data_IF_873304533418
#
_entry.id   IF_873304533418
#
_cell.length_a   1.000
_cell.length_b   1.000
_cell.length_c   1.000
_cell.angle_alpha   90.00
_cell.angle_beta   90.00
_cell.angle_gamma   90.00
#
_symmetry.space_group_name_H-M   'P 1'
#
loop_
_entity.id
_entity.type
_entity.pdbx_description
1 polymer ?
#
# COMPACT_ATOMS: atom_id res chain seq x y z
N UNK A 1 -1.52 1.01 17.72
CA UNK A 1 -2.67 1.77 17.15
C UNK A 1 -1.72 3.30 16.89
N UNK A 2 -0.86 3.87 18.06
CA UNK A 2 -0.44 5.85 17.69
C UNK A 2 0.15 5.75 16.21
N UNK A 3 0.93 4.93 15.69
CA UNK A 3 2.55 5.39 14.81
C UNK A 3 1.29 5.50 13.48
N UNK A 4 0.43 4.05 13.10
CA UNK A 4 -0.51 3.94 12.03
C UNK A 4 -1.59 5.16 12.17
N UNK A 5 -2.54 5.79 13.14
CA UNK A 5 -2.83 6.83 13.86
C UNK A 5 -2.37 7.73 13.26
N UNK A 6 -1.20 8.34 13.38
CA UNK A 6 -0.27 9.80 13.02
C UNK A 6 0.03 9.59 11.80
N UNK A 7 0.11 8.24 11.23
CA UNK A 7 0.89 8.31 9.64
C UNK A 7 -0.17 9.34 9.39
N UNK A 8 -1.68 8.43 9.23
CA UNK A 8 -2.72 9.01 8.65
C UNK A 8 -3.22 10.52 9.00
N UNK A 9 -3.29 10.95 10.00
CA UNK A 9 -3.37 12.04 10.45
C UNK A 9 -2.99 13.28 10.04
N UNK A 10 -1.00 12.54 9.58
CA UNK A 10 -0.21 13.80 9.23
C UNK A 10 -0.64 13.63 7.77
N UNK A 11 -1.01 12.73 6.69
CA UNK A 11 -1.40 12.83 5.69
C UNK A 11 -2.74 13.26 5.21
N UNK A 12 -3.65 13.33 6.07
CA UNK A 12 -4.82 14.53 6.05
C UNK A 12 -4.52 16.03 5.99
N UNK A 13 -3.45 16.00 7.04
CA UNK A 13 -3.18 17.81 7.23
C UNK A 13 -2.15 18.43 5.95
N UNK A 14 -1.61 17.04 5.45
CA UNK A 14 -0.19 17.71 4.47
C UNK A 14 -1.40 17.71 2.79
N UNK A 15 -2.67 17.03 2.81
CA UNK A 15 -3.35 17.00 1.69
C UNK A 15 -4.34 17.90 2.00
N UNK A 16 -5.04 18.49 2.96
CA UNK A 16 -5.52 19.41 3.28
C UNK A 16 -4.67 21.03 3.30
N UNK A 17 -3.57 20.82 3.68
CA UNK A 17 -2.71 22.22 3.12
C UNK A 17 -2.18 22.21 1.36
N UNK A 18 -1.81 20.97 0.85
CA UNK A 18 -1.76 20.95 -0.55
C UNK A 18 -2.86 21.45 -1.01
N UNK A 19 -3.98 21.02 -0.88
CA UNK A 19 -5.18 21.44 -1.44
C UNK A 19 -5.12 23.03 -1.35
N UNK A 20 -5.22 23.35 -0.10
CA UNK A 20 -5.42 25.03 -0.14
C UNK A 20 -4.40 26.10 -0.55
N UNK A 21 -2.92 25.27 -0.90
CA UNK A 21 -1.83 26.33 -1.65
C UNK A 21 -1.48 25.96 -2.95
N UNK A 22 -1.53 24.45 -3.08
CA UNK A 22 -1.31 24.22 -4.39
C UNK A 22 -2.47 22.59 -5.01
N UNK A 23 -3.13 22.77 -5.39
CA UNK A 23 -4.49 21.98 -5.68
C UNK A 23 -3.39 20.58 -6.35
N UNK A 24 -2.69 20.76 -7.66
CA UNK A 24 -1.94 19.91 -8.26
C UNK A 24 -1.43 18.97 -7.33
N UNK A 25 -0.56 19.74 -6.60
CA UNK A 25 -0.12 18.76 -5.60
C UNK A 25 -0.72 17.97 -4.60
N UNK A 26 -2.11 18.24 -4.59
CA UNK A 26 -2.96 17.86 -3.40
C UNK A 26 -3.23 16.48 -4.65
N UNK A 27 -3.72 16.83 -5.89
CA UNK A 27 -4.30 16.15 -6.79
C UNK A 27 -3.09 14.50 -6.67
N UNK A 28 -1.64 14.80 -7.14
CA UNK A 28 -0.44 14.42 -6.60
C UNK A 28 0.18 13.46 -5.92
N UNK A 29 -0.54 13.89 -4.42
CA UNK A 29 -0.20 13.42 -3.58
C UNK A 29 -1.36 12.41 -2.64
N UNK A 30 -2.35 12.56 -2.74
CA UNK A 30 -3.95 11.87 -2.75
C UNK A 30 -4.04 10.33 -3.62
N UNK A 31 -3.60 10.59 -5.00
CA UNK A 31 -2.99 9.39 -6.30
C UNK A 31 -2.00 8.95 -5.67
N UNK A 32 -0.94 9.36 -5.41
CA UNK A 32 0.02 9.09 -4.91
C UNK A 32 -0.28 7.70 -3.76
N UNK A 33 -0.90 7.78 -2.61
CA UNK A 33 -1.35 7.29 -1.66
C UNK A 33 -2.42 6.04 -2.17
N UNK A 34 -2.89 6.49 -2.75
CA UNK A 34 -4.22 5.55 -3.35
C UNK A 34 -3.48 4.39 -4.53
N UNK A 35 -2.27 4.74 -5.38
CA UNK A 35 -1.68 4.17 -6.00
C UNK A 35 -0.75 3.48 -5.07
N UNK A 36 0.13 3.64 -4.30
CA UNK A 36 0.65 2.88 -3.34
C UNK A 36 -0.12 1.79 -2.74
N UNK A 37 -1.27 2.18 -1.93
CA UNK A 37 -2.18 1.42 -0.94
C UNK A 37 -2.96 0.80 -1.94
N UNK A 38 -2.89 0.60 -3.02
CA UNK A 38 -3.74 -0.20 -3.97
C UNK A 38 -2.43 -1.79 -3.95
N UNK A 39 -1.44 -0.92 -4.26
CA UNK A 39 -0.24 -1.75 -4.87
C UNK A 39 0.31 -2.61 -4.01
N UNK A 40 0.15 -2.38 -2.05
CA UNK A 40 0.91 -2.41 -1.47
C UNK A 40 0.04 -3.87 -0.76
N UNK A 41 -1.15 -4.23 -1.23
CA UNK A 41 -2.14 -5.28 -1.42
C UNK A 41 -1.75 -6.15 -2.19
N UNK A 42 -1.27 -6.34 -3.25
CA UNK A 42 -0.17 -6.98 -4.27
C UNK A 42 0.72 -7.24 -3.23
N UNK A 43 1.81 -6.49 -3.16
CA UNK A 43 2.84 -6.77 -2.67
C UNK A 43 2.33 -8.14 -1.08
N UNK A 44 1.45 -7.83 -0.34
CA UNK A 44 1.05 -8.65 0.55
C UNK A 44 0.52 -10.22 0.38
N UNK A 45 -0.05 -10.10 -1.02
CA UNK A 45 -0.23 -11.55 -1.36
C UNK A 45 0.88 -12.51 -1.71
N UNK A 46 1.78 -11.34 -2.50
CA UNK A 46 3.07 -11.98 -3.15
C UNK A 46 3.82 -12.48 -1.93
N UNK A 47 4.09 -11.70 -0.29
CA UNK A 47 5.01 -11.93 0.56
C UNK A 47 3.94 -13.24 1.31
N UNK A 48 3.04 -13.59 1.40
CA UNK A 48 2.50 -14.76 1.73
C UNK A 48 2.41 -15.41 0.82
N UNK A 49 2.51 -15.65 -0.35
CA UNK A 49 2.73 -16.64 -1.36
C UNK A 49 4.32 -17.46 -1.20
N UNK A 50 5.12 -16.49 -0.57
CA UNK A 50 6.45 -17.12 -0.40
C UNK A 50 6.92 -17.21 0.80
N UNK A 51 6.19 -17.06 1.76
CA UNK A 51 6.57 -17.54 2.92
C UNK A 51 5.75 -18.49 3.63
N UNK A 52 3.93 -18.52 2.76
CA UNK A 52 3.67 -19.59 3.26
C UNK A 52 4.11 -21.28 2.43
N UNK A 53 4.28 -22.41 3.59
CA UNK A 53 4.94 -23.36 2.59
C UNK A 53 4.25 -24.03 1.44
N UNK A 54 4.90 -24.32 0.97
CA UNK A 54 4.92 -25.32 -0.65
C UNK A 54 3.33 -26.51 -0.31
N UNK A 55 3.11 -27.05 1.19
CA UNK A 55 1.86 -28.03 1.28
C UNK A 55 0.93 -27.21 1.74
N UNK A 56 0.84 -25.93 1.51
CA UNK A 56 -0.39 -25.25 2.22
C UNK A 56 -0.63 -24.39 1.63
N UNK A 57 -0.06 -23.96 -0.08
CA UNK A 57 -0.65 -23.05 -1.47
C UNK A 57 -1.63 -24.08 -2.08
N UNK A 58 -2.79 -23.02 -2.05
CA UNK A 58 -3.71 -23.48 -2.95
C UNK A 58 -3.32 -23.77 -4.59
N UNK A 59 -2.94 -25.01 -5.06
CA UNK A 59 -2.89 -25.91 -5.63
C UNK A 59 -2.73 -25.35 -7.27
N UNK A 60 -3.41 -23.55 -7.72
CA UNK A 60 -3.44 -23.08 -9.05
C UNK A 60 -2.72 -21.40 -8.92
N UNK A 61 -1.41 -21.18 -8.95
CA UNK A 61 -1.11 -20.32 -8.46
C UNK A 61 -1.09 -19.06 -9.91
N UNK A 62 -1.79 -19.48 -11.11
CA UNK A 62 -2.35 -18.54 -12.52
C UNK A 62 -3.02 -17.65 -11.75
N UNK A 63 -4.49 -18.19 -11.30
CA UNK A 63 -5.18 -16.70 -10.57
C UNK A 63 -4.61 -15.84 -10.03
N UNK A 64 -3.69 -16.04 -9.33
CA UNK A 64 -3.49 -15.32 -8.46
C UNK A 64 -2.33 -14.17 -8.68
N UNK A 65 -2.03 -14.96 -10.04
CA UNK A 65 -0.73 -14.23 -11.22
C UNK A 65 -1.28 -13.43 -11.75
N UNK A 66 -2.57 -13.61 -12.21
CA UNK A 66 -3.58 -12.88 -13.23
C UNK A 66 -3.61 -11.35 -12.39
N UNK A 67 -4.70 -12.01 -11.04
CA UNK A 67 -4.55 -10.86 -10.29
C UNK A 67 -4.26 -9.49 -10.08
N UNK A 68 -2.50 -9.73 -9.30
CA UNK A 68 -1.65 -8.79 -9.34
C UNK A 68 -1.21 -8.64 -10.70
N UNK A 69 -0.81 -8.76 -11.68
CA UNK A 69 -0.71 -8.51 -13.06
C UNK A 69 -1.97 -7.31 -13.02
N UNK A 70 -3.19 -7.70 -13.39
CA UNK A 70 -4.15 -7.03 -13.18
C UNK A 70 -3.90 -5.78 -12.24
N UNK A 71 -3.77 -5.67 -10.85
CA UNK A 71 -3.92 -4.61 -10.00
C UNK A 71 -2.37 -3.53 -10.82
N UNK A 72 -1.52 -4.09 -11.11
CA UNK A 72 -0.70 -3.71 -11.46
C UNK A 72 -0.84 -2.39 -12.80
N UNK A 73 -1.59 -2.92 -13.59
CA UNK A 73 -2.02 -2.53 -14.89
C UNK A 73 -3.06 -1.13 -14.24
N UNK A 74 -4.25 -1.79 -13.34
CA UNK A 74 -4.83 -0.48 -13.00
C UNK A 74 -4.43 0.06 -11.87
N UNK A 75 -3.03 0.01 -11.28
CA UNK A 75 -2.22 1.00 -10.42
C UNK A 75 -1.58 1.93 -11.86
N UNK A 76 -0.84 1.65 -12.62
CA UNK A 76 -0.52 2.16 -13.80
C UNK A 76 -0.99 3.03 -14.42
N UNK A 77 -2.48 2.89 -14.78
CA UNK A 77 -3.54 3.58 -15.53
C UNK A 77 -3.70 4.63 -14.49
N UNK A 78 -4.01 4.19 -13.09
CA UNK A 78 -4.26 5.14 -12.12
C UNK A 78 -3.43 6.83 -11.67
N UNK A 79 -2.12 5.95 -12.08
CA UNK A 79 -0.87 6.51 -11.88
C UNK A 79 -0.95 7.93 -13.06
N UNK A 80 -0.83 7.03 -14.24
CA UNK A 80 -1.54 7.96 -15.69
C UNK A 80 -2.42 8.71 -14.93
N UNK A 81 -3.18 8.79 -15.49
CA UNK A 81 -4.44 9.53 -14.86
C UNK A 81 -4.24 10.56 -13.90
N UNK A 82 -4.25 10.05 -12.74
CA UNK A 82 -3.52 11.83 -11.88
C UNK A 82 -2.01 12.18 -12.19
N UNK A 83 -1.48 11.63 -12.98
CA UNK A 83 0.23 12.53 -13.40
C UNK A 83 -0.25 13.01 -14.63
N UNK A 84 -0.75 12.39 -15.32
CA UNK A 84 -0.70 12.82 -17.32
C UNK A 84 -1.90 13.69 -17.36
N UNK A 85 -3.23 13.18 -16.92
CA UNK A 85 -4.68 13.74 -17.39
C UNK A 85 -5.06 14.83 -16.79
N UNK A 86 -4.82 14.68 -15.10
CA UNK A 86 -5.46 15.56 -13.85
C UNK A 86 -3.78 16.67 -13.40
N UNK A 87 -2.62 16.44 -14.34
CA UNK A 87 -1.74 17.82 -13.99
C UNK A 87 -0.83 17.23 -12.75
N UNK A 88 -1.12 16.13 -11.77
CA UNK A 88 -0.61 16.00 -10.45
C UNK A 88 0.49 16.24 -10.19
N UNK A 89 1.44 16.99 -9.41
CA UNK A 89 2.29 17.35 -9.53
C UNK A 89 2.96 15.64 -8.97
N UNK A 90 4.48 15.02 -9.92
CA UNK A 90 4.73 14.03 -9.84
C UNK A 90 5.60 14.06 -8.24
N UNK A 91 6.30 14.92 -7.93
CA UNK A 91 6.84 14.98 -6.79
C UNK A 91 5.90 14.43 -5.51
N UNK A 92 4.96 15.28 -5.60
CA UNK A 92 3.81 15.03 -4.52
C UNK A 92 2.82 13.47 -4.66
N UNK A 93 3.39 13.16 -5.52
CA UNK A 93 2.54 11.83 -6.05
C UNK A 93 3.57 10.46 -5.17
N UNK A 94 4.97 11.10 -5.63
CA UNK A 94 5.95 10.06 -4.81
C UNK A 94 6.24 10.09 -3.38
N UNK A 95 5.69 11.22 -2.66
CA UNK A 95 5.67 11.85 -1.16
C UNK A 95 4.61 10.89 -1.03
N UNK A 96 2.96 10.75 -1.67
CA UNK A 96 2.01 9.89 -1.31
C UNK A 96 1.96 8.40 -1.37
N UNK A 97 2.72 7.90 -2.35
CA UNK A 97 3.16 6.76 -2.35
C UNK A 97 4.05 6.30 -1.55
N UNK A 98 5.10 6.88 -0.97
CA UNK A 98 6.07 6.76 0.10
C UNK A 98 5.25 6.91 1.61
N UNK A 99 4.24 7.43 1.74
CA UNK A 99 3.52 7.48 3.15
C UNK A 99 2.75 6.07 3.19
N UNK A 100 2.11 5.27 1.90
CA UNK A 100 1.58 4.26 2.05
C UNK A 100 2.34 3.16 2.23
N UNK A 101 3.81 3.44 1.86
CA UNK A 101 4.65 1.96 1.93
C UNK A 101 4.97 2.31 3.21
N UNK A 102 5.51 3.55 4.02
CA UNK A 102 5.67 3.52 5.50
C UNK A 102 4.64 2.88 6.45
N UNK A 103 3.64 3.31 5.61
CA UNK A 103 2.15 2.72 7.14
C UNK A 103 2.22 1.38 6.51
N UNK A 104 2.23 0.79 5.82
CA UNK A 104 2.49 -0.72 5.90
C UNK A 104 3.93 -1.52 6.38
N UNK A 105 4.82 -0.86 6.65
CA UNK A 105 5.85 -1.37 6.99
C UNK A 105 5.98 -1.13 8.34
N UNK A 106 5.36 -0.08 9.40
CA UNK A 106 4.91 -0.09 10.68
C UNK A 106 3.87 -1.10 11.01
N UNK A 107 2.88 -1.17 9.81
CA UNK A 107 1.49 -2.31 10.04
C UNK A 107 2.28 -3.74 10.02
N UNK A 108 3.09 -4.03 9.49
CA UNK A 108 3.68 -5.42 9.41
C UNK A 108 4.66 -5.70 9.92
N UNK A 109 5.52 -4.85 10.47
CA UNK A 109 6.55 -5.13 11.49
C UNK A 109 5.65 -5.24 13.30
N UNK A 110 4.88 -4.55 13.26
CA UNK A 110 3.96 -4.92 14.35
C UNK A 110 3.23 -6.43 14.51
N UNK A 111 3.02 -6.64 13.42
CA UNK A 111 2.74 -8.38 13.21
C UNK A 111 3.86 -8.99 13.56
N UNK A 112 4.60 -9.16 13.46
CA UNK A 112 5.58 -9.72 13.75
C UNK A 112 6.57 -10.17 15.31
N UNK A 113 6.02 -8.33 15.32
CA UNK A 113 6.02 -8.87 17.10
C UNK A 113 5.18 -9.06 18.17
N UNK A 114 4.15 -9.61 17.55
CA UNK A 114 3.16 -10.39 18.42
C UNK A 114 3.22 -11.93 18.41
N UNK A 115 4.29 -12.39 19.88
CA UNK A 115 4.97 -13.74 19.44
C UNK A 115 3.28 -14.89 19.46
N UNK A 116 4.03 -15.75 18.32
CA UNK A 116 2.97 -16.72 18.22
C UNK A 116 2.64 -17.79 20.02
N UNK A 117 1.79 -16.43 20.67
CA UNK A 117 1.93 -17.23 22.33
C UNK A 117 0.40 -18.65 22.00
N UNK A 118 1.04 -19.30 21.12
CA UNK A 118 -0.01 -20.60 21.09
C UNK A 118 1.31 -21.92 20.77
N UNK A 119 2.32 -21.88 21.65
CA UNK A 119 2.84 -23.27 21.02
C UNK A 119 2.08 -24.35 21.20
N UNK A 120 2.95 -25.45 20.77
CA UNK A 120 1.35 -26.69 20.48
C UNK A 120 1.35 -27.28 22.42
N UNK A 121 0.33 -26.95 22.34
CA UNK A 121 -0.70 -27.99 23.18
C UNK A 121 -0.78 -29.44 22.94
N UNK A 122 0.81 -29.88 23.29
CA UNK A 122 0.14 -31.25 23.46
C UNK A 122 -0.65 -32.17 24.74
N UNK A 123 -2.06 -31.75 24.34
CA UNK A 123 -3.07 -32.55 25.19
C UNK A 123 -3.41 -33.56 24.01
#
# INVERSE_FOLDING_TARGET
>A
MHAVTWALLLSVIVAVALFVWRPAAAVGFAGGILTGTGMLGALVAAINHVVVSPRERKSHPAPWVALHITKFILAAAYAWLVIVVLGGDVFAFAGGYSVALITLMFSLGRRGHEPHAGGPTWD
#
